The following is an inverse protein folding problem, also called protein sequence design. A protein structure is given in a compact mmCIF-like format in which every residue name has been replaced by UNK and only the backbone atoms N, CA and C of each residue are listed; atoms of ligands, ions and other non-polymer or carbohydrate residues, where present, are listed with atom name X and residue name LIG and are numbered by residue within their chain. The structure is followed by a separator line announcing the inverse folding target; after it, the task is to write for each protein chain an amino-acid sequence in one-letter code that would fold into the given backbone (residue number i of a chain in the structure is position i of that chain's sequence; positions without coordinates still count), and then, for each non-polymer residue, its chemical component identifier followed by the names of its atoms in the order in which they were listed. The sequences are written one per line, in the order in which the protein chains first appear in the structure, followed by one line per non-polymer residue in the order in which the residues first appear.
data_IF_509914683876
#
_entry.id   IF_509914683876
#
_cell.length_a   1.000
_cell.length_b   1.000
_cell.length_c   1.000
_cell.angle_alpha   90.00
_cell.angle_beta   90.00
_cell.angle_gamma   90.00
#
_symmetry.space_group_name_H-M   'P 1'
#
loop_
_entity.id
_entity.type
_entity.pdbx_description
1 polymer ?
#
# COMPACT_ATOMS: atom_id res chain seq x y z
N UNK A 1 13.22 35.92 -13.50
CA UNK A 1 12.35 35.07 -14.59
C UNK A 1 13.78 33.70 -14.56
N UNK A 2 13.80 32.67 -12.96
CA UNK A 2 14.08 31.56 -12.79
C UNK A 2 13.40 31.07 -11.82
N UNK A 3 12.55 30.13 -12.00
CA UNK A 3 11.59 29.35 -10.91
C UNK A 3 11.01 28.21 -11.43
N UNK A 4 11.49 27.47 -12.98
CA UNK A 4 10.94 26.19 -13.60
C UNK A 4 11.24 24.98 -13.80
N UNK A 5 12.51 25.31 -12.88
CA UNK A 5 13.58 23.42 -13.27
C UNK A 5 13.42 23.06 -11.73
N UNK A 6 13.16 23.75 -10.73
CA UNK A 6 13.16 23.09 -9.40
C UNK A 6 11.43 22.38 -8.61
N UNK A 7 10.91 22.31 -9.39
CA UNK A 7 9.33 21.99 -9.35
C UNK A 7 9.67 20.03 -9.43
N UNK A 8 10.30 20.23 -10.56
CA UNK A 8 9.99 18.80 -11.27
C UNK A 8 11.15 17.67 -10.57
N UNK A 9 12.50 17.80 -9.76
CA UNK A 9 13.11 17.41 -8.97
C UNK A 9 12.20 17.18 -7.59
N UNK A 10 11.29 17.65 -7.32
CA UNK A 10 10.62 17.38 -6.10
C UNK A 10 9.16 16.22 -6.35
N UNK A 11 8.81 16.57 -7.08
CA UNK A 11 7.50 15.94 -7.35
C UNK A 11 7.85 14.43 -7.12
N UNK A 12 9.00 13.56 -7.93
CA UNK A 12 8.62 11.84 -7.80
C UNK A 12 9.29 11.97 -6.15
N UNK A 13 9.46 12.84 -5.27
CA UNK A 13 9.70 12.05 -4.27
C UNK A 13 8.17 12.28 -3.45
N UNK A 14 7.71 13.12 -3.92
CA UNK A 14 6.33 13.09 -3.10
C UNK A 14 5.43 12.27 -3.49
N UNK A 15 5.84 11.69 -5.06
CA UNK A 15 4.78 10.87 -5.66
C UNK A 15 5.23 9.57 -4.86
N UNK A 16 6.70 9.00 -4.68
CA UNK A 16 7.02 7.73 -3.59
C UNK A 16 6.48 7.93 -3.01
N UNK A 17 6.78 9.15 -1.53
CA UNK A 17 6.12 8.80 -0.37
C UNK A 17 4.56 8.86 -0.25
N UNK A 18 3.63 9.62 -1.57
CA UNK A 18 2.37 9.25 -1.39
C UNK A 18 2.25 7.52 -1.65
N UNK A 19 2.75 6.96 -2.78
CA UNK A 19 2.56 5.57 -2.87
C UNK A 19 3.28 4.99 -1.56
N UNK A 20 4.25 5.06 -0.91
CA UNK A 20 4.60 4.33 0.22
C UNK A 20 3.33 4.58 1.40
N UNK A 21 2.94 5.61 1.48
CA UNK A 21 2.11 6.31 2.77
C UNK A 21 0.50 5.05 1.86
N UNK A 22 0.81 5.04 0.84
CA UNK A 22 -0.81 4.27 0.41
C UNK A 22 -0.88 2.83 1.03
N UNK A 23 0.25 2.61 -0.40
CA UNK A 23 0.18 0.72 0.00
C UNK A 23 0.83 0.25 1.56
N UNK A 24 1.25 0.91 2.79
CA UNK A 24 1.47 0.50 4.01
C UNK A 24 0.28 1.20 4.79
N UNK A 25 -0.67 2.09 4.38
CA UNK A 25 -1.82 2.16 5.49
C UNK A 25 -2.86 2.10 5.03
N UNK A 26 -3.15 1.29 3.22
CA UNK A 26 -4.76 1.41 3.05
C UNK A 26 -4.85 -0.51 2.90
N UNK A 27 -3.19 -0.94 3.16
CA UNK A 27 -3.30 -1.86 3.05
C UNK A 27 -3.42 -3.31 3.69
N UNK A 28 -3.84 -4.37 3.86
CA UNK A 28 -3.70 -5.47 5.05
C UNK A 28 -3.81 -6.85 4.19
N UNK A 29 -2.67 -7.95 5.06
CA UNK A 29 -1.43 -6.87 5.89
C UNK A 29 -0.82 -5.49 4.81
N UNK A 30 0.38 -5.15 5.60
CA UNK A 30 0.83 -3.76 5.20
C UNK A 30 2.25 -4.06 4.13
N UNK A 31 1.91 -3.46 3.15
CA UNK A 31 2.58 -4.30 2.25
C UNK A 31 4.24 -3.82 2.38
N UNK A 32 4.75 -4.93 2.05
CA UNK A 32 6.07 -4.93 2.80
C UNK A 32 7.26 -3.84 1.77
N UNK A 33 8.21 -3.48 2.65
CA UNK A 33 8.65 -2.43 1.75
C UNK A 33 9.92 -2.78 0.69
N UNK A 34 10.23 -4.39 0.92
CA UNK A 34 10.77 -4.72 -0.31
C UNK A 34 10.18 -4.94 -1.75
N UNK A 35 8.63 -4.94 -1.62
CA UNK A 35 7.44 -5.51 -2.57
C UNK A 35 7.47 -4.02 -3.04
N UNK A 36 7.63 -2.67 -2.14
CA UNK A 36 7.97 -1.59 -2.98
C UNK A 36 8.38 -1.22 -3.26
N UNK A 37 10.16 -1.39 -2.77
CA UNK A 37 11.44 -0.98 -3.72
C UNK A 37 11.43 -1.96 -5.06
N UNK A 38 11.13 -2.85 -5.12
CA UNK A 38 10.95 -3.91 -6.32
C UNK A 38 10.18 -2.89 -7.52
N UNK A 39 8.69 -2.67 -6.64
CA UNK A 39 8.04 -2.15 -7.77
C UNK A 39 8.54 -0.74 -8.53
N UNK A 40 9.36 0.11 -7.50
CA UNK A 40 9.78 1.16 -7.81
C UNK A 40 11.23 1.15 -8.95
N UNK A 41 12.18 -0.02 -8.35
CA UNK A 41 13.05 -0.30 -9.86
C UNK A 41 12.46 -1.15 -10.88
N UNK A 42 11.53 -1.73 -10.94
CA UNK A 42 10.85 -1.74 -12.36
C UNK A 42 10.18 -0.82 -12.70
N UNK A 43 9.46 -0.06 -12.07
CA UNK A 43 8.59 0.88 -12.80
C UNK A 43 9.51 2.32 -12.78
N UNK A 44 10.28 2.31 -12.47
CA UNK A 44 11.12 4.15 -12.57
C UNK A 44 12.32 3.63 -11.78
N UNK A 45 13.02 2.75 -12.85
CA UNK A 45 14.46 2.70 -12.59
C UNK A 45 15.64 4.30 -12.71
N UNK A 46 15.58 4.96 -13.47
CA UNK A 46 16.01 6.08 -13.30
C UNK A 46 16.21 7.05 -12.72
N UNK A 47 14.42 7.11 -12.02
CA UNK A 47 14.24 7.88 -10.97
C UNK A 47 14.73 7.47 -9.54
N UNK A 48 15.24 6.17 -9.35
CA UNK A 48 16.04 5.94 -7.82
C UNK A 48 17.34 5.92 -8.62
N UNK A 49 17.87 5.80 -10.06
CA UNK A 49 19.84 5.85 -10.43
C UNK A 49 19.76 7.34 -9.84
N UNK A 50 18.81 8.34 -10.32
CA UNK A 50 19.53 9.52 -9.72
C UNK A 50 19.43 10.52 -8.33
N UNK A 51 18.91 9.33 -7.56
CA UNK A 51 19.10 9.63 -6.24
C UNK A 51 19.77 8.69 -5.17
N UNK A 52 19.71 7.09 -5.24
CA UNK A 52 20.73 6.20 -4.90
C UNK A 52 21.80 7.16 -4.58
N UNK A 53 22.73 7.02 -3.18
CA UNK A 53 23.89 7.37 -3.07
C UNK A 53 25.23 6.61 -3.93
N UNK A 54 25.94 6.88 -3.91
CA UNK A 54 26.77 6.47 -4.94
C UNK A 54 27.50 5.18 -4.34
N UNK A 55 27.34 4.87 -3.11
CA UNK A 55 27.76 3.40 -2.05
C UNK A 55 27.07 2.69 -2.47
N UNK A 56 25.57 2.73 -2.62
CA UNK A 56 24.38 1.87 -3.19
C UNK A 56 24.73 1.52 -5.05
N UNK A 57 25.32 1.32 -5.53
CA UNK A 57 25.37 1.47 -7.01
C UNK A 57 26.06 -0.23 -7.29
N UNK A 58 25.92 -1.20 -6.10
CA UNK A 58 25.17 -2.73 -6.77
C UNK A 58 23.82 -2.75 -6.56
N UNK A 59 23.07 -3.37 -7.08
CA UNK A 59 21.83 -3.76 -7.37
C UNK A 59 21.27 -4.17 -6.26
N UNK A 60 21.96 -5.44 -5.45
CA UNK A 60 21.20 -5.60 -4.41
C UNK A 60 21.40 -4.48 -3.08
N UNK A 61 22.72 -3.80 -3.08
CA UNK A 61 23.09 -2.84 -2.20
C UNK A 61 21.70 -1.52 -2.20
N UNK A 62 21.50 -1.03 -3.43
CA UNK A 62 20.31 -0.33 -4.41
C UNK A 62 18.83 -0.55 -3.87
N UNK A 63 18.70 -2.29 -3.54
CA UNK A 63 17.37 -2.14 -2.90
C UNK A 63 17.30 -2.34 -1.45
N UNK A 64 18.27 -2.64 -0.48
CA UNK A 64 18.46 -2.27 0.76
C UNK A 64 18.62 -0.85 0.77
N UNK A 65 19.18 -0.22 0.36
CA UNK A 65 19.15 1.07 0.17
C UNK A 65 17.71 1.62 0.49
N UNK A 66 16.90 1.87 -0.61
CA UNK A 66 15.42 2.13 -0.59
C UNK A 66 14.86 1.63 0.13
N UNK A 67 15.05 0.22 0.45
CA UNK A 67 13.64 -0.38 1.52
C UNK A 67 14.27 0.60 2.73
N UNK A 68 15.20 0.67 3.38
CA UNK A 68 15.57 1.84 4.40
C UNK A 68 14.86 3.25 4.39
N UNK A 69 15.21 3.97 3.18
CA UNK A 69 14.46 5.18 3.05
C UNK A 69 13.21 5.23 2.75
N UNK A 70 12.63 4.00 1.88
CA UNK A 70 11.29 4.24 1.89
C UNK A 70 10.33 4.02 3.57
N UNK A 71 11.10 3.24 4.48
CA UNK A 71 10.75 2.86 5.80
C UNK A 71 10.49 4.16 6.83
N UNK A 72 12.07 4.89 6.32
CA UNK A 72 12.36 6.48 7.20
C UNK A 72 11.44 7.47 6.47
N UNK A 73 10.82 6.94 5.53
CA UNK A 73 9.87 8.27 5.05
C UNK A 73 8.49 7.46 5.50
N UNK A 74 7.97 6.58 5.45
CA UNK A 74 7.12 6.23 5.87
C UNK A 74 6.79 6.63 7.68
N UNK A 75 7.34 6.40 8.47
CA UNK A 75 7.80 6.34 9.88
C UNK A 75 7.53 8.27 10.09
N UNK A 76 8.57 8.65 9.34
CA UNK A 76 8.21 10.47 9.54
C UNK A 76 7.26 11.17 9.24
N UNK A 77 6.38 9.89 8.06
CA UNK A 77 5.35 10.61 7.56
C UNK A 77 4.40 10.41 8.33
N UNK A 78 4.37 9.18 8.71
CA UNK A 78 3.24 8.55 10.14
C UNK A 78 3.26 9.39 11.59
N UNK A 79 4.47 9.73 11.95
CA UNK A 79 4.90 10.60 12.72
C UNK A 79 4.34 11.93 12.95
N UNK A 80 4.58 12.30 12.04
CA UNK A 80 4.45 13.99 11.74
C UNK A 80 2.96 14.05 11.13
N UNK A 81 2.33 13.41 10.76
CA UNK A 81 1.02 13.24 9.71
C UNK A 81 1.51 14.52 8.92
N UNK A 82 2.22 13.77 7.80
CA UNK A 82 2.30 14.69 6.70
C UNK A 82 1.52 14.48 5.76
N UNK A 83 1.40 15.74 4.78
CA UNK A 83 0.47 15.88 3.59
C UNK A 83 0.06 14.62 3.07
N UNK A 84 1.19 13.96 2.44
CA UNK A 84 1.26 12.82 1.84
C UNK A 84 0.35 11.58 2.92
N UNK A 85 0.90 11.27 4.14
CA UNK A 85 0.43 10.44 4.91
C UNK A 85 -0.99 10.73 4.90
N UNK A 86 -1.70 11.93 5.49
CA UNK A 86 -3.44 12.67 5.47
C UNK A 86 -4.19 12.53 3.89
N UNK A 87 -3.73 12.21 2.62
CA UNK A 87 -3.63 12.14 1.22
C UNK A 87 -4.04 10.75 1.15
N UNK A 88 -2.91 9.99 1.65
CA UNK A 88 -3.20 8.58 1.77
C UNK A 88 -4.11 7.66 2.83
N UNK A 89 -3.95 8.55 3.74
CA UNK A 89 -5.67 8.02 4.38
C UNK A 89 -7.09 8.71 4.11
N UNK A 90 -6.78 9.92 3.67
CA UNK A 90 -8.44 9.84 2.92
C UNK A 90 -8.58 9.46 1.29
N UNK A 91 -7.44 8.94 0.76
CA UNK A 91 -7.47 7.84 -0.20
C UNK A 91 -8.67 7.11 -0.66
N UNK A 92 -9.78 7.35 -1.80
CA UNK A 92 -10.58 6.00 -1.44
C UNK A 92 -10.50 4.39 -1.76
N UNK A 93 -11.11 3.87 -1.55
CA UNK A 93 -10.84 2.36 -1.30
C UNK A 93 -11.17 2.25 -2.85
N UNK A 94 -11.56 2.16 -3.80
CA UNK A 94 -11.94 2.03 -5.12
C UNK A 94 -10.30 2.35 -6.02
N UNK A 95 -9.70 3.33 -5.47
CA UNK A 95 -8.46 3.59 -5.69
C UNK A 95 -7.30 3.28 -5.87
N UNK A 96 -7.69 2.53 -4.18
CA UNK A 96 -6.59 1.66 -3.72
C UNK A 96 -6.39 0.68 -4.34
N UNK A 97 -7.49 -0.07 -4.23
CA UNK A 97 -8.08 -1.10 -5.45
C UNK A 97 -7.47 -1.30 -6.49
N UNK A 98 -7.62 -0.07 -7.43
CA UNK A 98 -6.98 0.08 -8.88
C UNK A 98 -5.20 0.15 -8.72
N UNK A 99 -4.65 0.44 -7.88
CA UNK A 99 -3.35 0.97 -7.70
C UNK A 99 -2.87 -0.83 -7.48
N UNK A 100 -3.33 -1.37 -6.87
CA UNK A 100 -2.90 -3.03 -6.17
C UNK A 100 -3.06 -3.76 -7.51
N UNK A 101 -4.37 -3.81 -8.66
CA UNK A 101 -4.13 -4.09 -9.60
C UNK A 101 -3.23 -3.50 -10.72
N UNK A 102 -2.88 -2.20 -10.78
CA UNK A 102 -1.97 -1.94 -11.83
C UNK A 102 -0.60 -2.30 -11.69
N UNK A 103 -0.26 -2.27 -10.20
CA UNK A 103 0.83 -2.84 -9.46
C UNK A 103 1.38 -4.33 -9.84
N UNK A 104 0.67 -4.85 -10.08
CA UNK A 104 0.66 -6.27 -9.70
C UNK A 104 0.79 -6.88 -8.40
N UNK A 105 -0.06 -6.24 -7.48
CA UNK A 105 0.05 -6.66 -5.97
C UNK A 105 -1.21 -7.43 -5.76
N UNK A 106 -1.79 -7.49 -6.90
CA UNK A 106 -3.52 -8.22 -6.72
C UNK A 106 -3.19 -9.48 -7.25
N UNK A 107 -2.27 -9.80 -7.54
CA UNK A 107 -1.68 -11.51 -8.23
C UNK A 107 -2.41 -12.85 -7.27
N UNK A 108 -3.39 -13.45 -7.96
CA UNK A 108 -3.66 -15.32 -7.35
C UNK A 108 -4.12 -14.86 -5.89
N UNK A 109 -5.22 -15.04 -5.09
CA UNK A 109 -5.19 -15.18 -3.56
C UNK A 109 -4.36 -13.77 -2.97
N UNK A 110 -5.05 -13.34 -2.63
CA UNK A 110 -5.38 -12.33 -1.58
C UNK A 110 -4.52 -12.23 -0.50
N UNK A 111 -3.02 -11.91 -0.75
CA UNK A 111 -2.15 -11.32 -0.08
C UNK A 111 -1.98 -9.65 0.65
N UNK A 112 -2.68 -8.72 0.11
CA UNK A 112 -3.62 -7.87 0.17
C UNK A 112 -4.84 -7.59 0.04
N UNK A 113 -5.28 -7.30 0.77
CA UNK A 113 -6.73 -6.53 1.23
C UNK A 113 -6.74 -5.03 1.12
N UNK A 114 -7.63 -4.34 0.84
CA UNK A 114 -7.87 -2.34 0.94
C UNK A 114 -9.02 -2.61 2.32
N UNK A 115 -7.84 -1.81 3.63
CA UNK A 115 -8.81 -2.02 4.54
C UNK A 115 -9.79 -0.53 4.27
N UNK A 116 -11.17 -1.02 5.35
CA UNK A 116 -12.10 -0.76 5.34
C UNK A 116 -11.85 0.95 5.84
N UNK A 117 -13.04 2.26 5.76
CA UNK A 117 -12.06 3.22 6.65
C UNK A 117 -12.14 3.11 8.08
N UNK A 118 -13.36 2.10 8.81
CA UNK A 118 -13.88 1.89 10.23
C UNK A 118 -12.26 0.83 10.45
N UNK A 119 -11.82 0.00 9.74
CA UNK A 119 -10.74 -0.51 9.82
C UNK A 119 -9.32 0.38 9.94
N UNK A 120 -9.21 0.93 9.19
CA UNK A 120 -7.85 2.06 9.13
C UNK A 120 -8.00 2.92 10.03
N UNK A 121 -9.34 3.52 10.74
CA UNK A 121 -9.10 4.75 11.90
C UNK A 121 -8.79 3.37 13.13
N UNK A 122 -9.00 2.58 13.14
CA UNK A 122 -9.00 1.39 14.30
C UNK A 122 -7.52 1.19 14.33
N UNK A 123 -6.85 0.64 13.04
CA UNK A 123 -5.45 0.62 13.10
C UNK A 123 -4.29 1.81 13.36
N UNK A 124 -4.85 2.88 13.00
CA UNK A 124 -4.36 4.72 13.35
C UNK A 124 -4.18 4.48 14.64
N UNK A 125 -5.04 4.21 15.71
CA UNK A 125 -5.65 4.63 17.02
C UNK A 125 -4.74 3.07 17.60
N UNK A 126 -4.62 2.04 17.58
CA UNK A 126 -3.95 1.39 17.81
C UNK A 126 -2.60 1.55 17.33
N UNK A 127 -2.14 1.85 16.59
CA UNK A 127 0.06 2.45 16.13
C UNK A 127 -0.54 3.83 17.46
N UNK A 128 -1.22 4.27 17.67
CA UNK A 128 -0.53 5.63 18.60
C UNK A 128 -0.77 5.25 19.74
N UNK A 129 -1.39 4.35 20.16
CA UNK A 129 -1.34 3.89 21.68
C UNK A 129 -0.44 3.05 22.09
N UNK A 130 0.38 2.63 20.99
CA UNK A 130 1.64 1.39 21.04
C UNK A 130 0.39 -0.20 21.10
N UNK A 131 -0.50 -0.33 20.85
CA UNK A 131 -1.31 -1.41 21.10
C UNK A 131 -0.29 -2.71 19.88
N UNK A 132 -0.46 -3.79 20.77
CA UNK A 132 0.42 -4.84 19.78
C UNK A 132 -0.37 -5.35 18.59
N UNK A 133 -1.60 -4.95 19.01
CA UNK A 133 -2.64 -5.36 17.68
C UNK A 133 -2.67 -4.69 16.43
N UNK A 134 -1.40 -3.51 16.67
CA UNK A 134 -1.54 -2.52 15.27
C UNK A 134 -0.81 -3.44 14.28
N UNK A 135 -1.21 -3.80 13.38
CA UNK A 135 -0.90 -4.69 11.81
C UNK A 135 -1.36 -5.97 11.57
N UNK A 136 -2.51 -6.07 12.71
CA UNK A 136 -2.94 -7.88 13.00
C UNK A 136 -4.19 -8.19 13.23
N UNK A 137 -4.95 -6.90 12.51
CA UNK A 137 -6.45 -7.53 12.46
C UNK A 137 -6.63 -8.51 11.85
N UNK A 138 -8.04 -9.48 12.09
CA UNK A 138 -7.57 -10.51 11.22
C UNK A 138 -8.70 -10.17 10.10
N UNK A 139 -8.17 -10.61 8.42
CA UNK A 139 -8.92 -10.29 7.64
C UNK A 139 -9.91 -10.97 7.77
N UNK A 140 -11.38 -10.32 7.70
CA UNK A 140 -13.03 -10.64 8.15
C UNK A 140 -12.80 -12.12 6.52
N UNK A 141 -12.67 -13.21 6.78
CA UNK A 141 -12.61 -14.11 6.03
C UNK A 141 -13.40 -13.95 4.83
N UNK A 142 -12.41 -13.77 3.56
CA UNK A 142 -13.24 -13.81 2.70
C UNK A 142 -14.65 -14.12 2.51
N UNK A 143 -15.43 -13.11 2.48
CA UNK A 143 -16.80 -13.45 2.30
C UNK A 143 -17.14 -14.58 1.19
N UNK A 144 -17.05 -15.90 1.42
CA UNK A 144 -17.42 -16.44 0.31
C UNK A 144 -18.45 -16.43 0.19
N UNK A 145 -18.18 -15.90 -1.27
CA UNK A 145 -19.58 -15.60 -2.11
C UNK A 145 -20.75 -16.70 -1.86
N UNK A 146 -21.02 -16.60 -1.34
CA UNK A 146 -22.62 -17.71 -0.97
C UNK A 146 -23.39 -17.19 -2.39
N UNK A 147 -23.30 -17.83 -3.30
CA UNK A 147 -23.67 -18.00 -4.92
C UNK A 147 -24.87 -18.98 -3.98
N UNK A 148 -25.97 -17.77 -3.57
CA UNK A 148 -27.33 -18.75 -3.08
C UNK A 148 -28.10 -18.98 -4.79
N UNK A 149 -27.61 -20.51 -4.77
CA UNK A 149 -28.24 -21.21 -5.83
C UNK A 149 -29.15 -22.07 -4.86
N UNK A 150 -30.17 -21.66 -4.17
CA UNK A 150 -31.95 -21.87 -4.30
C UNK A 150 -31.92 -22.76 -5.39
N UNK A 151 -31.95 -23.97 -4.95
CA UNK A 151 -32.87 -25.39 -6.05
C UNK A 151 -33.80 -25.08 -5.59
N UNK A 152 -35.08 -25.20 -6.15
CA UNK A 152 -36.45 -25.10 -5.93
C UNK A 152 -36.50 -26.44 -5.59
N UNK A 153 -37.30 -26.92 -3.76
CA UNK A 153 -37.86 -27.79 -3.43
C UNK A 153 -38.75 -28.07 -4.65
N UNK A 154 -38.50 -29.84 -5.38
CA UNK A 154 -39.67 -30.50 -5.84
C UNK A 154 -39.90 -31.40 -5.05
N UNK A 155 -40.94 -30.95 -5.05
CA UNK A 155 -42.39 -32.02 -3.85
C UNK A 155 -42.51 -32.97 -5.23
N UNK A 156 -41.98 -34.27 -5.44
CA UNK A 156 -42.39 -35.63 -5.76
C UNK A 156 -43.69 -35.81 -4.96
N UNK A 157 -44.70 -35.56 -5.36
CA UNK A 157 -46.49 -35.91 -5.05
C UNK A 157 -46.59 -37.06 -6.29
N UNK A 158 -46.69 -38.34 -5.94
CA UNK A 158 -47.37 -39.64 -6.42
C UNK A 158 -48.56 -38.99 -7.76
N UNK A 159 -48.28 -40.12 -8.65
CA UNK A 159 -49.21 -40.99 -9.14
C UNK A 159 -48.71 -42.19 -9.93
#
# INVERSE_FOLDING_TARGET
MATKTNRKATAWKEDIQIMTCLLRLRCQPAVPYHMIAALLLETQPSVVEDFAPEEASLENSRREWLEKYLEEIYDGSEKWESEAWKSARSCDETVVRDVLKVTGLDVQESEFAVMEEDELLLQIKWRKEGDWRAGSTPIPSLRKSEHSQSLPCVEETYN
#
